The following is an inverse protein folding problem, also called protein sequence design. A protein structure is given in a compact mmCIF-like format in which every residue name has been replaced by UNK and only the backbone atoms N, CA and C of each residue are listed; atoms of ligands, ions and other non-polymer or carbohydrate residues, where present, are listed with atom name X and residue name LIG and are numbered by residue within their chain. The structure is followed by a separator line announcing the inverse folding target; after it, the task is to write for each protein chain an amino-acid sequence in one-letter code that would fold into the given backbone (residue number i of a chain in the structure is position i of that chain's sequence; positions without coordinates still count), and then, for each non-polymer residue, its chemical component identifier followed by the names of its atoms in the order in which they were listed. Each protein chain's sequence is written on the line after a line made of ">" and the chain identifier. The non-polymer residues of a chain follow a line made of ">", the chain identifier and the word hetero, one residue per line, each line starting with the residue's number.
data_IF_502273558186
#
_entry.id   IF_502273558186
#
_cell.length_a   1.000
_cell.length_b   1.000
_cell.length_c   1.000
_cell.angle_alpha   90.00
_cell.angle_beta   90.00
_cell.angle_gamma   90.00
#
_symmetry.space_group_name_H-M   'P 1'
#
loop_
_entity.id
_entity.type
_entity.pdbx_description
1 polymer ?
#
# COMPACT_ATOMS: atom_id res chain seq x y z
N UNK A 1 -5.52 -24.06 -3.97
CA UNK A 1 -4.58 -22.86 -3.73
C UNK A 1 -4.47 -22.08 -1.94
N UNK A 2 -3.40 -22.55 -1.36
CA UNK A 2 -2.96 -21.85 -0.33
C UNK A 2 -3.69 -20.61 -0.27
N UNK A 3 -4.17 -19.80 0.94
CA UNK A 3 -5.25 -18.59 0.64
C UNK A 3 -3.41 -17.35 0.39
N UNK A 4 -3.73 -16.44 -0.18
CA UNK A 4 -2.68 -15.82 -0.31
C UNK A 4 -2.03 -15.24 0.73
N UNK A 5 -3.50 -14.82 1.25
CA UNK A 5 -3.73 -13.34 1.69
C UNK A 5 -3.55 -14.30 3.71
N UNK A 6 -3.09 -15.06 4.00
CA UNK A 6 -2.66 -15.57 5.26
C UNK A 6 -1.18 -15.55 4.99
N UNK A 7 -0.42 -15.81 4.10
CA UNK A 7 0.97 -15.86 3.71
C UNK A 7 1.16 -15.00 4.72
N UNK A 8 3.09 -15.04 5.31
CA UNK A 8 3.49 -13.83 5.43
C UNK A 8 4.10 -13.11 4.70
N UNK A 9 4.62 -11.96 4.16
CA UNK A 9 5.80 -10.90 3.52
C UNK A 9 6.90 -12.02 2.92
N UNK A 10 7.47 -12.49 4.00
CA UNK A 10 8.29 -13.25 3.51
C UNK A 10 8.34 -14.55 2.73
N UNK A 11 7.10 -15.41 2.98
CA UNK A 11 6.57 -16.38 2.08
C UNK A 11 5.97 -16.04 0.49
N UNK A 12 5.20 -14.65 0.47
CA UNK A 12 5.02 -14.28 -0.49
C UNK A 12 6.50 -14.02 -1.60
N UNK A 13 7.43 -13.25 -0.81
CA UNK A 13 8.34 -12.88 -1.86
C UNK A 13 8.91 -14.08 -2.07
N UNK A 14 9.11 -15.27 -1.23
CA UNK A 14 9.63 -16.49 -1.90
C UNK A 14 9.02 -16.79 -2.70
N UNK A 15 7.63 -17.37 -2.89
CA UNK A 15 7.00 -17.66 -3.92
C UNK A 15 7.02 -16.71 -5.19
N UNK A 16 6.70 -15.60 -4.88
CA UNK A 16 7.24 -14.55 -6.35
C UNK A 16 8.99 -15.46 -7.13
N UNK A 17 9.57 -14.97 -6.09
CA UNK A 17 11.10 -15.37 -6.22
C UNK A 17 11.08 -16.78 -6.80
N UNK A 18 10.60 -17.99 -6.58
CA UNK A 18 11.16 -19.16 -6.88
C UNK A 18 9.85 -19.76 -8.05
N UNK A 19 9.53 -18.28 -8.91
CA UNK A 19 8.34 -18.39 -9.82
C UNK A 19 7.09 -19.25 -9.33
N UNK A 20 6.84 -19.41 -8.32
CA UNK A 20 5.21 -20.56 -8.03
C UNK A 20 4.15 -19.16 -8.36
N UNK A 21 4.39 -17.96 -8.26
CA UNK A 21 3.87 -16.76 -8.15
C UNK A 21 4.25 -15.24 -8.94
N UNK A 22 3.54 -15.05 -9.56
CA UNK A 22 3.70 -13.61 -10.55
C UNK A 22 3.03 -12.75 -9.52
N UNK A 23 4.17 -11.58 -9.81
CA UNK A 23 3.73 -9.84 -9.34
C UNK A 23 2.19 -9.53 -9.64
N UNK A 24 2.29 -9.67 -10.98
CA UNK A 24 0.85 -9.29 -11.70
C UNK A 24 -0.30 -10.44 -10.95
N UNK A 25 -0.49 -11.64 -10.84
CA UNK A 25 -1.14 -12.46 -10.12
C UNK A 25 -1.37 -11.94 -8.59
N UNK A 26 -0.25 -11.69 -7.82
CA UNK A 26 -0.66 -10.85 -6.20
C UNK A 26 -1.18 -9.67 -6.51
N UNK A 27 -0.85 -8.56 -7.16
CA UNK A 27 -1.53 -7.60 -7.46
C UNK A 27 -2.94 -7.48 -8.09
N UNK A 28 -3.50 -8.36 -8.92
CA UNK A 28 -4.67 -8.90 -9.18
C UNK A 28 -5.93 -9.31 -8.21
N UNK A 29 -4.98 -10.16 -7.30
CA UNK A 29 -5.86 -10.54 -6.04
C UNK A 29 -6.60 -9.23 -5.11
N UNK A 30 -4.83 -8.57 -5.00
CA UNK A 30 -5.19 -7.51 -3.74
C UNK A 30 -6.36 -6.30 -4.40
N UNK A 31 -5.67 -6.16 -5.96
CA UNK A 31 -6.97 -5.00 -6.69
C UNK A 31 -8.44 -5.79 -6.98
N UNK A 32 -8.94 -7.15 -6.68
CA UNK A 32 -9.91 -7.62 -6.33
C UNK A 32 -10.70 -7.73 -4.74
N UNK A 33 -9.47 -7.58 -3.99
CA UNK A 33 -9.98 -6.90 -2.58
C UNK A 33 -10.11 -5.83 -2.32
N UNK A 34 -9.48 -5.18 -2.53
CA UNK A 34 -9.78 -3.18 -3.00
C UNK A 34 -11.42 -3.09 -3.15
N UNK A 35 -11.64 -3.42 -4.47
CA UNK A 35 -12.59 -3.33 -4.93
C UNK A 35 -14.06 -4.40 -4.50
N UNK A 36 -13.16 -4.77 -3.55
CA UNK A 36 -14.50 -5.64 -3.15
C UNK A 36 -15.40 -4.71 -1.53
N UNK A 37 -14.06 -4.22 -1.07
CA UNK A 37 -13.93 -4.12 0.47
C UNK A 37 -14.08 -2.15 0.66
N UNK A 38 -12.93 -1.46 -0.16
CA UNK A 38 -12.64 -0.49 0.20
C UNK A 38 -14.04 0.66 -0.09
N UNK A 39 -14.74 0.70 -1.13
CA UNK A 39 -16.46 1.43 -1.05
C UNK A 39 -16.73 1.34 0.45
N UNK A 40 -16.67 0.48 1.43
CA UNK A 40 -17.18 0.59 2.78
C UNK A 40 -15.97 1.18 3.68
N UNK A 41 -14.75 0.64 3.95
CA UNK A 41 -14.09 0.68 4.66
C UNK A 41 -12.94 2.26 4.10
N UNK A 42 -12.85 2.91 3.08
CA UNK A 42 -12.22 4.30 2.65
C UNK A 42 -10.84 4.20 3.00
N UNK A 43 -10.09 3.08 3.15
CA UNK A 43 -8.71 3.32 3.27
C UNK A 43 -8.09 3.67 2.85
N UNK A 44 -8.34 4.10 0.91
CA UNK A 44 -7.60 4.82 -0.06
C UNK A 44 -7.84 5.87 -0.10
N UNK A 45 -6.48 6.94 -0.34
CA UNK A 45 -6.44 8.36 -0.74
C UNK A 45 -6.57 8.37 -2.18
N UNK A 46 -5.28 7.55 -2.48
CA UNK A 46 -5.51 7.32 -4.42
C UNK A 46 -4.81 5.76 -4.81
N UNK A 47 -5.77 5.51 -5.39
CA UNK A 47 -5.35 4.18 -5.64
C UNK A 47 -5.65 4.38 -7.59
N UNK A 48 -4.32 3.91 -8.29
CA UNK A 48 -4.42 3.44 -9.76
C UNK A 48 -4.23 2.21 -10.03
N UNK A 49 -5.16 1.19 -10.79
CA UNK A 49 -5.12 -0.35 -10.58
C UNK A 49 -4.23 -0.65 -11.96
N UNK A 50 -4.13 0.94 -13.06
CA UNK A 50 -3.56 0.44 -14.21
C UNK A 50 -1.35 0.26 -13.80
N UNK A 51 -1.51 1.83 -13.15
CA UNK A 51 -0.10 2.21 -12.67
C UNK A 51 0.47 0.59 -12.15
N UNK A 52 -0.20 -0.04 -10.89
CA UNK A 52 0.12 -1.29 -10.28
C UNK A 52 0.46 -2.06 -11.21
N UNK A 53 -0.69 -2.78 -12.08
CA UNK A 53 0.05 -4.08 -12.84
C UNK A 53 0.71 -3.57 -13.46
N UNK A 54 1.32 -2.32 -14.19
CA UNK A 54 2.43 -1.84 -15.04
C UNK A 54 3.62 -1.98 -14.28
N UNK A 55 3.74 -1.53 -12.97
CA UNK A 55 5.17 -2.15 -12.12
C UNK A 55 4.95 -3.56 -11.66
N UNK A 56 4.07 -4.35 -11.91
CA UNK A 56 4.09 -5.68 -11.58
C UNK A 56 4.38 -6.24 -12.84
N UNK A 57 3.94 -5.80 -13.76
CA UNK A 57 4.79 -6.39 -14.86
C UNK A 57 6.47 -6.25 -15.29
N UNK A 58 6.58 -5.34 -14.91
CA UNK A 58 7.90 -5.05 -14.84
C UNK A 58 9.14 -5.89 -14.04
N UNK A 59 8.35 -6.05 -12.63
CA UNK A 59 8.92 -6.55 -11.80
C UNK A 59 9.36 -8.35 -12.19
N UNK A 60 7.83 -8.44 -12.98
CA UNK A 60 8.27 -9.97 -13.11
C UNK A 60 8.69 -10.25 -14.72
N UNK A 61 8.90 -9.10 -15.27
CA UNK A 61 10.10 -8.97 -16.65
C UNK A 61 11.44 -9.13 -16.09
N UNK A 62 11.64 -8.45 -14.92
CA UNK A 62 12.69 -8.21 -14.57
C UNK A 62 13.29 -9.37 -13.98
N UNK A 63 12.30 -10.43 -12.89
CA UNK A 63 12.94 -11.78 -12.69
C UNK A 63 13.15 -12.68 -13.58
N UNK A 64 12.30 -12.45 -15.17
CA UNK A 64 12.57 -13.71 -16.17
C UNK A 64 13.57 -13.44 -16.96
N UNK A 65 14.36 -12.44 -16.74
CA UNK A 65 15.55 -11.56 -17.12
C UNK A 65 16.55 -11.85 -16.10
N UNK A 66 16.50 -12.88 -15.11
CA UNK A 66 17.19 -13.47 -14.46
C UNK A 66 17.89 -12.20 -13.37
N UNK A 67 17.89 -11.03 -13.47
CA UNK A 67 18.52 -10.15 -12.90
C UNK A 67 18.56 -10.57 -11.10
N UNK A 68 19.09 -9.92 -10.51
CA UNK A 68 19.40 -9.87 -8.91
C UNK A 68 18.04 -9.31 -8.36
N UNK A 69 17.69 -10.22 -7.30
CA UNK A 69 15.72 -9.53 -6.54
C UNK A 69 16.35 -9.16 -5.51
N UNK A 70 15.40 -8.11 -5.30
CA UNK A 70 15.65 -7.61 -3.75
C UNK A 70 14.77 -8.13 -2.58
N UNK A 71 14.94 -8.47 -1.52
CA UNK A 71 14.53 -8.83 -0.44
C UNK A 71 12.56 -8.85 -0.59
N UNK A 72 12.32 -7.77 -1.12
CA UNK A 72 10.80 -7.38 -1.44
C UNK A 72 10.45 -7.58 -2.59
N UNK A 73 10.98 -7.99 -3.65
CA UNK A 73 10.92 -7.90 -5.02
C UNK A 73 9.04 -8.47 -5.53
N UNK A 74 8.63 -7.77 -6.20
CA UNK A 74 7.37 -7.71 -6.48
C UNK A 74 6.27 -7.71 -5.54
N UNK A 75 6.44 -7.80 -4.28
CA UNK A 75 5.80 -7.31 -3.49
C UNK A 75 4.96 -6.09 -3.59
N UNK A 76 3.55 -5.91 -3.23
CA UNK A 76 2.81 -4.74 -3.32
C UNK A 76 2.83 -4.02 -1.97
N UNK A 77 3.34 -2.65 -1.77
CA UNK A 77 2.82 -2.11 -0.67
C UNK A 77 2.37 -0.56 -0.45
N UNK A 78 1.57 -0.80 0.49
CA UNK A 78 0.74 0.35 0.35
C UNK A 78 1.53 1.70 1.51
N UNK A 79 1.55 3.01 1.18
CA UNK A 79 2.06 4.33 1.44
C UNK A 79 0.82 4.84 2.35
N UNK A 80 1.21 5.60 3.46
CA UNK A 80 0.32 6.88 3.96
C UNK A 80 0.44 7.78 3.15
N UNK A 81 -0.77 8.78 2.94
CA UNK A 81 -0.91 9.67 2.02
C UNK A 81 -0.15 11.17 2.67
N UNK A 82 1.18 11.12 3.67
CA UNK A 82 1.84 11.77 3.95
C UNK A 82 3.43 11.46 3.24
N UNK A 83 3.77 10.37 2.72
CA UNK A 83 4.98 9.92 1.81
C UNK A 83 4.84 10.33 1.03
N UNK A 84 5.81 11.37 0.41
CA UNK A 84 5.90 11.84 -0.87
C UNK A 84 6.32 10.82 -1.97
N UNK A 85 5.56 10.75 -3.37
CA UNK A 85 5.79 10.01 -4.06
C UNK A 85 5.64 10.83 -5.66
N UNK A 86 6.56 10.28 -6.36
CA UNK A 86 6.76 11.15 -7.60
C UNK A 86 5.50 10.83 -8.98
N UNK A 87 5.22 9.89 -8.74
CA UNK A 87 4.25 9.33 -9.32
C UNK A 87 2.23 8.87 -9.19
N UNK A 88 2.49 9.67 -8.07
CA UNK A 88 0.84 9.81 -6.95
C UNK A 88 0.77 11.45 -6.26
N UNK A 89 -0.42 11.88 -6.59
CA UNK A 89 -0.49 13.23 -5.62
C UNK A 89 -0.12 12.67 -3.85
N UNK A 90 0.16 13.69 -3.47
CA UNK A 90 0.58 13.47 -1.57
C UNK A 90 -0.34 14.47 -1.03
N UNK A 91 -1.44 14.48 -0.58
CA UNK A 91 -2.79 15.14 -0.48
C UNK A 91 -2.75 15.36 1.21
N UNK A 92 -2.38 14.69 2.14
CA UNK A 92 -1.97 14.86 3.45
C UNK A 92 -3.23 14.64 4.36
N UNK A 93 -4.48 13.68 3.38
CA UNK A 93 -5.55 13.90 4.44
C UNK A 93 -6.31 15.59 4.24
N UNK A 94 -5.96 17.03 3.40
CA UNK A 94 -6.67 17.80 3.01
C UNK A 94 -6.95 18.34 2.23
N UNK A 95 -8.13 18.87 1.63
CA UNK A 95 -8.64 19.63 0.46
C UNK A 95 -7.24 20.78 -0.18
N UNK A 96 -6.95 21.42 0.92
CA UNK A 96 -5.98 22.56 0.40
C UNK A 96 -4.48 21.91 -0.23
N UNK A 97 -3.96 20.68 0.05
CA UNK A 97 -3.31 19.97 -1.01
C UNK A 97 -3.99 19.22 -2.17
N UNK A 98 -5.00 19.02 -2.36
CA UNK A 98 -5.24 18.40 -3.35
C UNK A 98 -5.00 18.46 -5.14
N UNK A 99 -4.59 17.30 -5.37
CA UNK A 99 -3.61 17.06 -6.62
C UNK A 99 -2.29 17.71 -6.30
N UNK A 100 -1.46 17.69 -5.27
CA UNK A 100 -0.24 18.49 -5.35
C UNK A 100 0.56 16.87 -4.87
N UNK A 101 1.60 17.14 -5.70
CA UNK A 101 2.91 16.17 -5.94
C UNK A 101 3.94 16.18 -5.75
N UNK A 102 5.05 15.54 -5.95
CA UNK A 102 6.36 16.32 -5.42
C UNK A 102 7.09 15.74 -6.66
N UNK A 103 8.29 16.75 -7.13
CA UNK A 103 9.31 16.02 -7.81
C UNK A 103 10.17 15.19 -7.19
N UNK A 104 10.50 14.31 -6.19
CA UNK A 104 11.19 13.71 -5.64
C UNK A 104 10.61 12.59 -5.23
N UNK A 105 10.69 11.14 -4.83
CA UNK A 105 10.36 10.24 -3.63
C UNK A 105 10.89 10.98 -2.28
N UNK A 106 9.84 10.25 -1.04
CA UNK A 106 10.88 10.30 0.10
C UNK A 106 11.60 9.02 0.30
N UNK A 107 12.67 8.98 0.88
CA UNK A 107 13.59 8.14 1.04
C UNK A 107 13.17 6.59 1.40
N UNK A 108 12.14 7.17 2.08
CA UNK A 108 11.49 5.29 2.57
C UNK A 108 11.20 4.65 1.07
N UNK A 109 10.62 5.24 0.44
CA UNK A 109 10.46 4.90 -1.21
C UNK A 109 11.27 4.49 -1.99
N UNK A 110 12.13 5.43 -2.17
CA UNK A 110 13.41 4.77 -2.69
C UNK A 110 14.29 3.96 -2.25
N UNK A 111 14.12 3.24 -0.79
CA UNK A 111 14.47 1.86 -0.30
C UNK A 111 13.82 1.59 -0.70
N UNK A 112 12.30 1.11 -0.61
CA UNK A 112 11.20 0.22 -0.97
C UNK A 112 11.01 0.27 -2.25
N UNK A 113 11.50 0.33 -3.38
CA UNK A 113 12.07 0.17 -4.71
C UNK A 113 13.52 -0.41 -4.77
N UNK A 114 14.37 0.02 -4.10
CA UNK A 114 15.45 -0.60 -3.74
C UNK A 114 15.56 -2.20 -3.45
N UNK A 115 14.89 -2.50 -2.58
CA UNK A 115 14.29 -3.92 -2.11
C UNK A 115 13.19 -4.52 -3.16
N UNK A 116 12.97 -3.70 -4.25
CA UNK A 116 11.90 -4.36 -5.33
C UNK A 116 10.65 -4.54 -5.57
N UNK A 117 10.21 -3.81 -3.91
CA UNK A 117 9.17 -3.54 -3.80
C UNK A 117 8.00 -2.70 -4.93
N UNK A 118 7.04 -2.95 -4.83
CA UNK A 118 5.96 -2.00 -5.50
C UNK A 118 4.91 -1.03 -4.72
N UNK A 119 4.98 -0.03 -4.98
CA UNK A 119 4.30 1.09 -4.35
C UNK A 119 3.15 0.72 -4.69
N UNK A 120 1.89 0.40 -4.19
CA UNK A 120 0.57 0.28 -4.51
C UNK A 120 -0.50 1.35 -4.27
N UNK A 121 -0.11 2.06 -3.89
CA UNK A 121 -1.41 3.10 -3.36
C UNK A 121 -0.95 3.78 -2.30
N UNK A 122 -1.24 5.10 -1.67
CA UNK A 122 -1.87 6.05 -0.88
C UNK A 122 -3.05 5.90 0.02
N UNK A 123 -3.07 5.04 1.83
CA UNK A 123 -3.58 5.47 2.31
C UNK A 123 -3.46 6.41 2.95
N UNK A 124 -5.32 6.26 3.42
CA UNK A 124 -5.65 7.45 4.19
C UNK A 124 -5.35 7.78 5.61
N UNK A 125 -5.41 8.91 6.02
CA UNK A 125 -4.75 9.90 7.19
C UNK A 125 -5.52 10.95 7.25
N UNK A 126 -5.61 10.64 8.79
CA UNK A 126 -6.15 12.03 9.46
C UNK A 126 -5.59 13.49 8.64
N UNK A 127 -6.49 14.77 9.08
CA UNK A 127 -5.54 15.95 7.93
C UNK A 127 -4.40 16.00 8.87
N UNK A 128 -3.44 15.77 7.85
CA UNK A 128 -2.21 16.75 7.85
C UNK A 128 -1.52 15.84 9.12
N UNK A 129 -2.00 14.37 9.15
CA UNK A 129 -1.43 13.14 10.22
C UNK A 129 -2.03 13.75 11.71
N UNK A 130 -2.76 14.64 11.75
CA UNK A 130 -2.87 15.25 13.03
C UNK A 130 -4.24 14.40 13.90
N UNK A 131 -4.75 15.28 14.60
CA UNK A 131 -5.95 14.57 15.43
C UNK A 131 -7.43 14.31 14.99
N UNK A 132 -7.64 15.09 14.18
CA UNK A 132 -9.02 14.99 13.27
C UNK A 132 -9.14 13.33 12.63
N UNK A 133 -10.26 12.43 13.02
CA UNK A 133 -10.86 11.00 12.42
C UNK A 133 -10.59 11.50 10.79
N UNK A 134 -10.55 10.34 10.19
CA UNK A 134 -10.32 10.01 9.01
C UNK A 134 -11.97 9.53 8.02
N UNK A 135 -11.63 9.38 6.94
CA UNK A 135 -13.00 9.24 6.30
C UNK A 135 -13.39 7.46 6.62
N UNK A 136 -12.04 7.20 7.07
CA UNK A 136 -11.75 5.74 7.04
C UNK A 136 -12.52 4.94 8.13
N UNK A 137 -13.07 3.83 7.79
CA UNK A 137 -13.83 2.59 8.84
C UNK A 137 -13.08 1.74 9.33
N UNK A 138 -13.56 1.10 10.33
CA UNK A 138 -12.69 -0.05 10.99
C UNK A 138 -12.82 -1.25 10.04
N UNK A 139 -12.42 -2.22 9.75
CA UNK A 139 -12.80 -3.53 9.36
C UNK A 139 -13.64 -4.65 10.10
N UNK A 140 -12.98 -4.59 11.39
CA UNK A 140 -14.08 -4.96 12.44
C UNK A 140 -15.48 -4.82 12.74
N UNK A 141 -15.47 -2.85 12.54
CA UNK A 141 -16.30 -2.67 12.87
C UNK A 141 -17.00 -1.29 12.59
N UNK A 142 -17.78 -1.46 11.62
CA UNK A 142 -17.92 -0.58 10.38
C UNK A 142 -18.73 1.15 11.06
N UNK A 143 -19.25 0.50 12.37
CA UNK A 143 -19.56 1.90 13.03
C UNK A 143 -18.24 3.03 13.76
N UNK A 144 -17.33 2.29 13.79
CA UNK A 144 -15.65 3.33 14.82
C UNK A 144 -14.64 3.73 13.37
N UNK A 145 -14.08 4.36 14.24
CA UNK A 145 -13.06 4.59 13.63
C UNK A 145 -11.93 3.54 13.62
N UNK A 146 -10.95 3.21 13.01
CA UNK A 146 -10.23 3.01 13.15
C UNK A 146 -8.79 3.13 13.78
N UNK A 147 -9.05 4.23 14.36
CA UNK A 147 -7.89 5.41 15.29
C UNK A 147 -7.17 5.74 13.90
N UNK A 148 -5.89 6.38 14.18
CA UNK A 148 -5.23 7.23 13.14
C UNK A 148 -4.17 7.57 14.33
N UNK A 149 -3.19 8.82 13.28
CA UNK A 149 -3.53 9.07 12.03
C UNK A 149 -2.97 8.08 10.70
N UNK A 150 -2.83 7.35 11.23
CA UNK A 150 -2.62 5.94 9.71
C UNK A 150 -4.10 5.16 9.21
N UNK A 151 -4.90 5.09 9.75
CA UNK A 151 -5.95 5.26 9.63
C UNK A 151 -6.69 3.95 8.34
N UNK A 152 -5.81 4.59 7.16
CA UNK A 152 -6.05 3.89 6.11
C UNK A 152 -5.25 3.07 6.04
N UNK A 153 -3.67 2.87 6.67
CA UNK A 153 -2.45 1.99 6.35
C UNK A 153 -3.05 0.93 7.02
N UNK A 154 -3.54 0.71 8.59
CA UNK A 154 -4.07 0.04 9.47
C UNK A 154 -5.25 -0.74 8.99
N UNK A 155 -6.38 -0.45 8.48
CA UNK A 155 -7.66 -0.59 7.70
C UNK A 155 -7.01 -1.77 6.55
N UNK A 156 -5.82 -1.05 5.73
CA UNK A 156 -5.86 -1.71 4.26
C UNK A 156 -5.24 -3.08 4.35
N UNK A 157 -4.71 -3.38 5.78
CA UNK A 157 -3.73 -4.82 5.97
C UNK A 157 -4.68 -5.19 6.56
N UNK A 158 -5.49 -4.51 7.82
CA UNK A 158 -6.36 -5.51 8.25
C UNK A 158 -7.96 -6.06 7.95
N UNK A 159 -7.58 -5.38 6.17
CA UNK A 159 -8.98 -6.18 5.66
C UNK A 159 -8.40 -6.84 4.41
N UNK A 160 -7.46 -6.91 4.43
CA UNK A 160 -6.43 -7.84 3.75
C UNK A 160 -6.45 -7.41 1.93
N UNK A 161 -6.16 -5.58 2.21
CA UNK A 161 -6.24 -5.15 0.84
C UNK A 161 -4.91 -4.52 0.37
N UNK A 162 -4.13 -5.04 1.54
CA UNK A 162 -2.27 -4.83 1.15
C UNK A 162 -2.02 -5.83 1.83
N UNK A 163 -0.49 -6.33 1.90
CA UNK A 163 -0.34 -7.41 3.12
C UNK A 163 0.71 -6.71 3.48
N UNK A 164 1.52 -5.38 3.19
CA UNK A 164 2.23 -4.46 4.38
C UNK A 164 1.22 -3.25 4.24
N UNK A 165 2.08 -1.97 5.07
CA UNK A 165 1.68 -0.34 4.99
C UNK A 165 2.50 -0.05 5.66
N UNK A 166 3.38 1.26 4.93
CA UNK A 166 4.37 2.05 5.55
C UNK A 166 2.92 3.50 6.26
N UNK A 167 3.11 3.55 7.68
CA UNK A 167 2.58 4.20 8.37
C UNK A 167 3.66 5.38 8.92
N UNK A 168 2.49 6.02 9.88
CA UNK A 168 4.22 7.07 10.53
C UNK A 168 3.80 7.45 12.17
N UNK A 169 4.31 7.41 13.07
CA UNK A 169 4.11 8.01 14.24
C UNK A 169 4.90 9.03 14.72
N UNK A 170 4.21 9.86 15.51
CA UNK A 170 4.95 10.94 16.81
C UNK A 170 4.45 10.73 18.25
N UNK A 171 3.35 10.90 18.31
CA UNK A 171 2.44 10.31 19.11
C UNK A 171 2.31 8.88 19.63
N UNK A 172 0.84 8.74 18.95
CA UNK A 172 0.20 6.83 18.62
C UNK A 172 0.06 6.73 17.47
N UNK A 173 -0.05 7.26 15.78
CA UNK A 173 -0.43 7.52 14.79
C UNK A 173 -0.63 6.06 14.28
N UNK A 174 0.40 5.46 14.65
CA UNK A 174 0.34 3.78 14.17
C UNK A 174 -0.78 2.70 15.59
N UNK A 175 -0.06 2.77 16.81
CA UNK A 175 -1.17 1.69 17.47
C UNK A 175 -1.95 2.27 18.05
N UNK A 176 -2.72 3.43 18.05
CA UNK A 176 -3.81 4.14 18.39
C UNK A 176 -5.09 3.70 17.61
#
# INVERSE_FOLDING_TARGET
>A
MSDIFSLSVEDLAAKIRDAQITSVEVCELYIERIKKFDKDIKAWAHFDKKLLLEKATEADNHRRAGKPLGPLHGIPVAVKDIVGTIDMPTECGTPIRKGKSYSQNAEIVDLLHSAGAIVMGKTTTSELAYLGPSKTTNPHDYSRTPGGSSSGSAAAVASYMAPISIGSQTGGSIIR
#
